data_IF_965112339573
#
_entry.id   IF_965112339573
#
_cell.length_a   1.000
_cell.length_b   1.000
_cell.length_c   1.000
_cell.angle_alpha   90.00
_cell.angle_beta   90.00
_cell.angle_gamma   90.00
#
_symmetry.space_group_name_H-M   'P 1'
#
loop_
_entity.id
_entity.type
_entity.pdbx_description
1 polymer ?
#
# COMPACT_ATOMS: atom_id res chain seq x y z
N UNK A 1 9.23 8.03 -12.93
CA UNK A 1 8.23 7.23 -12.52
C UNK A 1 8.95 5.70 -12.36
N UNK A 2 8.67 4.84 -11.29
CA UNK A 2 8.96 3.84 -10.77
C UNK A 2 7.81 3.24 -10.55
N UNK A 3 7.38 1.86 -10.19
CA UNK A 3 6.87 1.28 -9.55
C UNK A 3 7.06 0.26 -7.97
N UNK A 4 6.37 0.49 -7.14
CA UNK A 4 6.59 -0.36 -6.10
C UNK A 4 5.27 -1.69 -5.90
N UNK A 5 5.86 -2.58 -5.21
CA UNK A 5 4.52 -3.83 -5.03
C UNK A 5 5.12 -4.21 -3.75
N UNK A 6 3.86 -3.96 -2.75
CA UNK A 6 3.79 -3.93 -1.24
C UNK A 6 2.34 -4.85 -1.00
N UNK A 7 2.90 -5.82 0.23
CA UNK A 7 2.09 -6.20 0.55
C UNK A 7 1.59 -5.65 2.64
N UNK A 8 0.45 -4.98 2.10
CA UNK A 8 0.06 -4.03 3.36
C UNK A 8 -0.96 -5.50 3.95
N UNK A 9 -0.75 -5.32 5.18
CA UNK A 9 -1.72 -6.14 6.35
C UNK A 9 -2.50 -5.06 7.10
N UNK A 10 -3.47 -4.89 7.39
CA UNK A 10 -4.21 -3.97 8.52
C UNK A 10 -4.63 -4.65 9.51
N UNK A 11 -4.26 -4.13 10.57
CA UNK A 11 -5.02 -4.30 11.80
C UNK A 11 -6.53 -4.45 12.46
N UNK A 12 -6.94 -4.86 12.99
CA UNK A 12 -8.39 -5.09 13.25
C UNK A 12 -8.93 -3.69 13.11
N UNK A 13 -8.67 -2.89 14.06
CA UNK A 13 -8.64 -1.33 14.25
C UNK A 13 -8.35 -0.31 12.86
N UNK A 14 -7.76 -0.98 11.82
CA UNK A 14 -7.66 -0.07 10.74
C UNK A 14 -8.02 -0.62 9.36
N UNK A 15 -8.62 -1.48 9.33
CA UNK A 15 -9.50 -2.51 8.48
C UNK A 15 -10.84 -1.73 7.89
N UNK A 16 -11.36 -0.46 8.69
CA UNK A 16 -12.31 0.39 7.87
C UNK A 16 -11.83 1.60 7.90
N UNK A 17 -10.36 1.75 7.79
CA UNK A 17 -9.80 3.47 7.36
C UNK A 17 -9.50 3.39 6.28
N UNK A 18 -10.08 4.69 5.11
CA UNK A 18 -9.31 4.64 3.83
C UNK A 18 -8.26 4.78 3.43
N UNK A 19 -7.14 4.30 3.97
CA UNK A 19 -5.92 4.54 4.21
C UNK A 19 -5.20 4.62 2.79
N UNK A 20 -5.62 3.26 1.17
CA UNK A 20 -5.51 3.53 -0.11
C UNK A 20 -5.94 4.83 -0.42
N UNK A 21 -7.27 5.31 -0.09
CA UNK A 21 -7.95 6.27 -0.14
C UNK A 21 -6.95 7.56 -0.08
N UNK A 22 -6.39 7.55 1.20
CA UNK A 22 -6.06 8.50 1.33
C UNK A 22 -4.35 8.83 1.09
N UNK A 23 -3.93 7.73 0.79
CA UNK A 23 -2.31 8.12 0.03
C UNK A 23 -2.53 8.21 -1.47
N UNK A 24 -3.78 8.02 -1.62
CA UNK A 24 -3.44 8.85 -3.19
C UNK A 24 -4.10 10.10 -3.68
N UNK A 25 -4.85 10.36 -2.70
CA UNK A 25 -4.68 12.15 -2.33
C UNK A 25 -4.21 12.62 -1.84
N UNK A 26 -3.13 12.32 -1.27
CA UNK A 26 -2.36 13.45 -0.29
C UNK A 26 -0.57 13.22 -0.94
N UNK A 27 -0.38 12.45 -2.07
CA UNK A 27 0.53 11.70 -2.90
C UNK A 27 0.47 11.64 -4.13
N UNK A 28 1.30 12.09 -4.87
CA UNK A 28 1.26 12.50 -6.21
C UNK A 28 1.19 10.68 -7.04
N UNK A 29 0.40 10.00 -6.33
CA UNK A 29 0.65 8.28 -7.01
C UNK A 29 -0.27 8.19 -7.25
N UNK A 30 -0.40 6.57 -8.26
CA UNK A 30 -1.19 5.56 -8.39
C UNK A 30 -1.25 4.16 -8.48
N UNK A 31 -2.36 3.94 -7.09
CA UNK A 31 -2.37 2.98 -6.53
C UNK A 31 -3.43 1.84 -7.05
N UNK A 32 -2.75 0.50 -7.33
CA UNK A 32 -3.55 -0.49 -8.26
C UNK A 32 -3.73 -1.91 -7.17
N UNK A 33 -4.86 -2.00 -7.10
CA UNK A 33 -4.46 -3.61 -6.05
C UNK A 33 -4.26 -4.37 -7.06
N UNK A 34 -3.44 -5.40 -6.53
CA UNK A 34 -3.17 -6.83 -7.93
C UNK A 34 -4.02 -7.73 -6.93
N UNK A 35 -3.96 -7.82 -5.84
CA UNK A 35 -4.73 -9.26 -4.96
C UNK A 35 -5.19 -8.33 -3.34
N UNK A 36 -6.44 -9.00 -2.75
CA UNK A 36 -7.26 -8.31 -1.53
C UNK A 36 -7.60 -9.69 -0.65
N UNK A 37 -7.40 -9.90 0.36
CA UNK A 37 -8.28 -10.45 1.40
C UNK A 37 -8.88 -9.71 2.52
N UNK A 38 -9.87 -9.66 2.49
CA UNK A 38 -10.41 -8.49 4.03
C UNK A 38 -12.20 -9.06 4.25
N UNK A 39 -11.33 -9.60 5.76
CA UNK A 39 -12.70 -9.84 6.60
C UNK A 39 -13.10 -9.24 7.18
N UNK A 40 -13.60 -9.03 8.53
CA UNK A 40 -14.22 -8.13 9.60
C UNK A 40 -13.33 -8.34 10.79
N UNK A 41 -12.16 -9.43 10.84
CA UNK A 41 -11.21 -9.47 11.54
C UNK A 41 -9.83 -9.33 11.45
N UNK A 42 -9.39 -9.29 10.08
CA UNK A 42 -8.13 -9.16 9.13
C UNK A 42 -8.22 -9.12 7.55
N UNK A 43 -7.19 -7.88 7.37
CA UNK A 43 -7.09 -7.61 6.04
C UNK A 43 -6.14 -7.40 5.71
N UNK A 44 -5.37 -8.09 3.85
CA UNK A 44 -4.11 -7.58 3.64
C UNK A 44 -4.63 -7.38 2.12
N UNK A 45 -3.80 -6.79 1.25
CA UNK A 45 -3.76 -6.05 0.10
C UNK A 45 -2.20 -5.83 -0.57
N UNK A 46 -2.18 -6.82 -1.52
CA UNK A 46 -1.43 -6.57 -2.63
C UNK A 46 -1.29 -5.32 -3.58
N UNK A 47 -0.86 -4.08 -3.35
CA UNK A 47 -1.06 -3.07 -3.80
C UNK A 47 0.65 -2.74 -4.87
N UNK A 48 -0.14 -2.29 -6.14
CA UNK A 48 1.22 -1.86 -6.95
C UNK A 48 0.47 -0.05 -6.40
N UNK A 49 2.09 0.77 -6.48
CA UNK A 49 1.92 1.86 -6.74
C UNK A 49 3.06 2.42 -7.41
N UNK A 50 2.42 3.76 -8.35
CA UNK A 50 3.08 4.50 -9.31
C UNK A 50 3.19 5.51 -9.12
N UNK A 51 4.60 6.20 -8.89
CA UNK A 51 4.75 7.01 -8.40
C UNK A 51 6.12 7.69 -8.64
N UNK A 52 6.42 8.64 -8.64
CA UNK A 52 8.00 9.07 -8.50
C UNK A 52 8.76 9.02 -7.44
N UNK A 53 9.75 8.42 -7.40
CA UNK A 53 10.95 7.65 -6.16
C UNK A 53 10.94 8.13 -4.61
N UNK A 54 10.41 9.53 -4.61
CA UNK A 54 10.61 10.54 -3.75
C UNK A 54 9.17 10.43 -3.09
N UNK A 55 7.97 10.50 -3.93
CA UNK A 55 6.48 10.14 -3.64
C UNK A 55 6.66 8.80 -3.28
N UNK A 56 7.37 7.83 -3.44
CA UNK A 56 7.36 6.08 -3.18
C UNK A 56 7.60 6.28 -2.03
N UNK A 57 8.90 6.82 -1.48
CA UNK A 57 9.47 6.82 -0.11
C UNK A 57 8.35 7.71 0.96
N UNK A 58 7.86 8.35 0.86
CA UNK A 58 7.08 9.45 1.43
C UNK A 58 5.68 8.57 1.72
N UNK A 59 4.93 7.78 0.76
CA UNK A 59 4.11 6.84 1.32
C UNK A 59 4.36 5.72 2.07
N UNK A 60 5.81 4.77 1.88
CA UNK A 60 5.94 3.95 2.45
C UNK A 60 6.09 4.30 4.05
N UNK A 61 6.75 5.38 4.24
CA UNK A 61 7.05 5.98 5.79
C UNK A 61 5.64 6.63 6.15
N UNK A 62 4.67 6.88 5.20
CA UNK A 62 3.47 7.35 6.15
C UNK A 62 2.69 5.68 6.50
N UNK A 63 2.42 5.01 5.68
CA UNK A 63 2.08 3.58 6.05
C UNK A 63 2.59 2.85 7.42
N UNK A 64 3.56 3.29 7.40
CA UNK A 64 4.44 2.63 8.33
C UNK A 64 4.12 3.27 9.79
N UNK A 65 4.19 4.75 9.63
CA UNK A 65 3.78 5.72 10.67
C UNK A 65 2.32 5.35 10.57
N UNK A 66 1.36 5.06 10.13
CA UNK A 66 0.12 4.63 10.49
C UNK A 66 -0.28 3.17 11.20
N UNK A 67 0.50 2.00 11.71
CA UNK A 67 1.23 1.31 12.00
C UNK A 67 0.33 0.29 10.90
N UNK A 68 0.16 0.38 9.48
CA UNK A 68 0.08 -0.59 8.58
C UNK A 68 1.70 -1.65 8.38
N UNK A 69 1.39 -2.94 8.65
CA UNK A 69 2.51 -3.62 8.34
C UNK A 69 3.16 -3.68 7.28
N UNK A 70 3.76 -3.38 6.34
CA UNK A 70 4.07 -2.96 5.15
C UNK A 70 5.66 -3.96 4.81
N UNK A 71 5.60 -4.71 3.81
CA UNK A 71 6.30 -6.01 3.39
C UNK A 71 6.98 -5.96 1.82
N UNK A 72 7.57 -5.72 1.15
CA UNK A 72 8.04 -5.67 0.15
C UNK A 72 7.73 -6.67 -0.87
N UNK A 73 7.21 -6.56 -1.86
CA UNK A 73 7.07 -8.15 -2.80
C UNK A 73 8.04 -7.82 -3.36
N UNK A 74 9.28 -8.83 -3.43
CA UNK A 74 10.40 -8.93 -4.41
C UNK A 74 9.80 -10.19 -5.40
N UNK A 75 9.92 -9.82 -6.75
CA UNK A 75 10.47 -10.55 -8.08
C UNK A 75 9.20 -10.06 -8.59
N UNK A 76 8.37 -9.47 -8.93
CA UNK A 76 7.06 -8.90 -9.57
C UNK A 76 7.47 -7.87 -10.95
N UNK A 77 9.07 -8.82 -10.95
CA UNK A 77 8.71 -7.92 -12.69
C UNK A 77 8.02 -8.81 -13.76
N UNK A 78 7.12 -8.33 -13.96
CA UNK A 78 6.18 -8.40 -15.56
C UNK A 78 7.21 -7.99 -16.49
N UNK A 79 7.94 -8.92 -17.14
CA UNK A 79 8.61 -8.88 -18.26
C UNK A 79 7.50 -8.72 -19.78
#
# INVERSE_FOLDING_TARGET
MAFLRLRLTFPPDLITEPIIHNIGQQYNVITSIRRADVTSDRGWVVLEIKGEPDELERVVEHLKNVKVEVEPIEGDVVQ
#
